data_IF_859779609184
#
_entry.id   IF_859779609184
#
_cell.length_a   1.000
_cell.length_b   1.000
_cell.length_c   1.000
_cell.angle_alpha   90.00
_cell.angle_beta   90.00
_cell.angle_gamma   90.00
#
_symmetry.space_group_name_H-M   'P 1'
#
loop_
_entity.id
_entity.type
_entity.pdbx_description
1 polymer ?
#
# COMPACT_ATOMS: atom_id res chain seq x y z
N UNK A 1 -18.24 -13.47 -15.55
CA UNK A 1 -19.45 -12.74 -15.06
C UNK A 1 -18.72 -11.72 -14.55
N UNK A 2 -17.87 -12.04 -13.54
CA UNK A 2 -17.29 -11.45 -12.34
C UNK A 2 -15.70 -11.01 -12.22
N UNK A 3 -15.03 -11.23 -13.44
CA UNK A 3 -13.95 -10.44 -13.67
C UNK A 3 -14.24 -9.31 -14.55
N UNK A 4 -15.14 -9.22 -15.15
CA UNK A 4 -15.65 -7.93 -16.27
C UNK A 4 -16.07 -7.11 -14.96
N UNK A 5 -17.25 -6.95 -14.07
CA UNK A 5 -17.45 -6.29 -12.81
C UNK A 5 -16.11 -5.59 -12.45
N UNK A 6 -15.48 -6.53 -12.29
CA UNK A 6 -14.63 -5.98 -11.20
C UNK A 6 -13.38 -4.92 -11.70
N UNK A 7 -13.11 -5.51 -13.25
CA UNK A 7 -12.91 -4.14 -14.28
C UNK A 7 -13.36 -3.15 -14.16
N UNK A 8 -14.57 -3.17 -14.38
CA UNK A 8 -15.07 -1.95 -14.96
C UNK A 8 -15.28 -1.14 -13.11
N UNK A 9 -15.26 -1.94 -11.99
CA UNK A 9 -15.10 -1.27 -10.56
C UNK A 9 -13.81 -0.07 -10.34
N UNK A 10 -12.74 -1.38 -11.05
CA UNK A 10 -11.79 -0.50 -10.77
C UNK A 10 -11.37 0.71 -11.95
N UNK A 11 -11.60 0.31 -13.25
CA UNK A 11 -11.64 0.98 -13.25
C UNK A 11 -12.32 2.83 -13.39
N UNK A 12 -13.82 2.42 -13.02
CA UNK A 12 -14.37 3.63 -12.42
C UNK A 12 -13.52 4.59 -11.37
N UNK A 13 -12.73 3.92 -10.36
CA UNK A 13 -12.82 4.12 -9.41
C UNK A 13 -11.05 4.70 -9.95
N UNK A 14 -10.32 4.14 -10.96
CA UNK A 14 -9.51 5.30 -11.22
C UNK A 14 -9.73 6.29 -12.15
N UNK A 15 -10.42 6.72 -13.04
CA UNK A 15 -11.42 7.70 -13.81
C UNK A 15 -11.54 8.56 -12.24
N UNK A 16 -12.16 8.61 -11.27
CA UNK A 16 -12.32 9.23 -10.22
C UNK A 16 -11.36 9.86 -9.60
N UNK A 17 -10.29 8.96 -9.39
CA UNK A 17 -8.96 9.35 -8.83
C UNK A 17 -7.99 10.20 -9.19
N UNK A 18 -7.91 10.20 -10.96
CA UNK A 18 -7.35 11.48 -11.64
C UNK A 18 -7.65 12.59 -11.57
N UNK A 19 -8.53 12.91 -10.88
CA UNK A 19 -9.29 14.24 -10.88
C UNK A 19 -8.77 15.37 -12.03
N UNK A 20 -8.96 14.27 -13.38
CA UNK A 20 -8.57 15.78 -14.72
C UNK A 20 -9.59 16.51 -14.64
N UNK A 21 -11.05 16.36 -14.09
CA UNK A 21 -12.08 17.14 -14.45
C UNK A 21 -12.73 16.50 -15.93
N UNK A 22 -12.33 14.84 -15.95
CA UNK A 22 -13.24 14.23 -17.45
C UNK A 22 -14.24 13.41 -16.69
N UNK A 23 -14.03 12.84 -15.38
CA UNK A 23 -15.08 12.14 -15.07
C UNK A 23 -16.60 12.65 -14.57
N UNK A 24 -17.40 12.22 -15.56
CA UNK A 24 -18.80 12.98 -15.11
C UNK A 24 -19.96 11.60 -14.37
N UNK A 25 -20.12 11.54 -13.40
CA UNK A 25 -21.24 10.93 -12.42
C UNK A 25 -21.22 10.84 -11.01
N UNK A 26 -21.82 10.15 -10.31
CA UNK A 26 -21.53 10.01 -8.49
C UNK A 26 -19.99 9.58 -8.07
N UNK A 27 -19.20 10.13 -7.80
CA UNK A 27 -18.02 9.77 -7.10
C UNK A 27 -18.46 8.22 -6.22
N UNK A 28 -19.44 8.18 -5.36
CA UNK A 28 -19.67 7.55 -4.43
C UNK A 28 -19.96 6.25 -5.02
N UNK A 29 -20.18 5.62 -6.18
CA UNK A 29 -20.69 4.35 -6.49
C UNK A 29 -19.22 3.97 -6.93
N UNK A 30 -17.80 4.45 -6.78
CA UNK A 30 -16.57 3.86 -6.78
C UNK A 30 -16.12 3.32 -5.32
N UNK A 31 -15.12 2.69 -4.85
CA UNK A 31 -14.19 2.60 -3.76
C UNK A 31 -13.39 3.63 -4.00
N UNK A 32 -13.10 4.87 -2.61
CA UNK A 32 -12.32 5.74 -2.98
C UNK A 32 -11.02 4.81 -2.51
N UNK A 33 -9.88 5.59 -3.34
CA UNK A 33 -8.27 5.07 -3.38
C UNK A 33 -7.87 5.58 -2.33
N UNK A 34 -7.40 5.15 -1.46
CA UNK A 34 -6.20 5.64 -0.96
C UNK A 34 -4.89 6.71 -1.22
N UNK A 35 -5.01 7.88 -0.83
CA UNK A 35 -4.05 8.95 -1.41
C UNK A 35 -3.05 8.39 -0.89
N UNK A 36 -1.41 8.86 -1.23
CA UNK A 36 -0.44 9.42 -0.26
C UNK A 36 -0.69 9.92 1.08
N UNK A 37 -0.32 9.80 1.92
CA UNK A 37 0.36 10.69 3.31
C UNK A 37 1.57 11.34 3.43
N UNK A 38 1.98 12.13 2.57
CA UNK A 38 3.25 12.60 2.91
C UNK A 38 3.47 13.56 4.25
N UNK A 39 3.95 12.98 4.92
CA UNK A 39 4.71 13.49 6.21
C UNK A 39 5.73 14.41 5.91
N UNK A 40 5.31 15.49 6.03
CA UNK A 40 6.92 16.47 6.00
C UNK A 40 7.21 16.68 7.57
N UNK A 41 8.53 16.14 7.73
CA UNK A 41 9.51 16.35 8.40
C UNK A 41 10.41 17.52 8.54
N UNK A 42 10.92 18.29 9.68
CA UNK A 42 11.93 19.34 9.27
C UNK A 42 13.29 18.89 8.82
N UNK A 43 13.96 19.04 8.30
CA UNK A 43 15.30 19.27 8.02
C UNK A 43 15.83 18.56 9.05
N UNK A 44 15.67 19.12 10.31
CA UNK A 44 16.70 19.17 11.32
C UNK A 44 16.38 17.70 11.80
N UNK A 45 15.12 16.81 11.85
CA UNK A 45 14.63 16.07 12.02
C UNK A 45 15.29 14.72 11.47
N UNK A 46 14.99 15.12 10.05
CA UNK A 46 15.54 14.19 8.90
C UNK A 46 16.97 13.89 9.10
N UNK A 47 17.64 14.92 9.56
CA UNK A 47 19.41 14.64 9.80
C UNK A 47 19.45 14.23 11.05
N UNK A 48 19.09 14.28 12.02
CA UNK A 48 18.89 13.65 13.74
C UNK A 48 18.59 11.56 12.89
N UNK A 49 17.72 11.73 12.24
CA UNK A 49 17.38 10.61 12.09
C UNK A 49 18.83 9.85 11.00
N UNK A 50 19.13 10.51 10.33
CA UNK A 50 20.34 10.00 9.72
C UNK A 50 21.59 8.77 10.67
N UNK A 51 21.33 9.29 11.71
CA UNK A 51 22.24 8.88 13.24
C UNK A 51 21.63 7.85 13.84
N UNK A 52 20.61 7.50 13.76
CA UNK A 52 19.16 6.77 14.15
C UNK A 52 19.89 5.59 13.35
N UNK A 53 20.48 4.64 13.68
CA UNK A 53 20.68 3.14 12.68
C UNK A 53 19.79 2.62 13.19
N UNK A 54 18.65 2.50 12.54
CA UNK A 54 17.27 1.48 13.07
C UNK A 54 18.48 0.39 13.26
N UNK A 55 18.38 -0.50 14.91
CA UNK A 55 18.52 -1.55 15.77
C UNK A 55 18.29 -2.49 14.52
N UNK A 56 18.74 -3.17 13.79
CA UNK A 56 18.64 -4.64 13.50
C UNK A 56 17.50 -3.94 11.98
N UNK A 57 18.06 -3.80 11.01
CA UNK A 57 18.09 -4.25 9.76
C UNK A 57 19.06 -5.09 9.28
N UNK A 58 18.95 -6.16 9.62
CA UNK A 58 19.82 -7.57 9.39
C UNK A 58 19.91 -7.83 7.89
N UNK A 59 20.68 -7.66 7.37
CA UNK A 59 20.58 -8.47 6.00
C UNK A 59 20.16 -9.99 5.78
N UNK A 60 18.85 -10.07 5.62
CA UNK A 60 18.14 -11.12 5.09
C UNK A 60 18.85 -12.17 4.52
N UNK A 61 20.16 -12.44 4.33
CA UNK A 61 21.29 -13.21 3.05
C UNK A 61 21.15 -14.41 3.95
N UNK A 62 21.19 -14.76 5.08
CA UNK A 62 21.02 -15.87 6.31
C UNK A 62 20.05 -15.97 6.65
N UNK A 63 18.74 -15.20 6.60
CA UNK A 63 17.89 -15.44 6.91
C UNK A 63 16.91 -16.55 6.50
N UNK A 64 16.44 -17.96 7.25
CA UNK A 64 15.90 -18.59 7.04
C UNK A 64 14.30 -18.44 6.80
N UNK A 65 13.79 -18.95 5.99
CA UNK A 65 12.31 -18.67 5.92
C UNK A 65 11.92 -20.01 6.56
N UNK A 66 12.54 -20.70 7.59
CA UNK A 66 11.46 -21.71 8.76
C UNK A 66 11.35 -20.32 10.20
N UNK A 67 10.21 -20.29 9.75
CA UNK A 67 9.55 -19.65 11.49
C UNK A 67 9.16 -18.61 10.73
N UNK A 68 9.32 -18.04 9.43
CA UNK A 68 8.86 -16.55 8.75
C UNK A 68 7.15 -17.33 8.48
N UNK A 69 6.41 -16.96 9.17
CA UNK A 69 5.06 -16.86 9.10
C UNK A 69 4.42 -15.55 7.84
N UNK A 70 4.74 -15.28 6.57
CA UNK A 70 4.28 -14.24 5.63
C UNK A 70 2.62 -14.48 5.70
N UNK A 71 2.40 -12.80 5.36
CA UNK A 71 0.67 -12.77 5.36
C UNK A 71 0.63 -13.95 3.98
N UNK A 72 -0.58 -14.76 4.86
CA UNK A 72 -2.14 -15.34 3.79
C UNK A 72 -1.12 -16.70 3.65
N UNK A 73 -0.65 -17.52 4.42
CA UNK A 73 -0.53 -19.17 4.65
C UNK A 73 -1.66 -19.48 5.59
N UNK A 74 -2.20 -20.16 4.75
CA UNK A 74 -3.33 -21.31 6.02
C UNK A 74 -2.34 -22.12 6.83
N UNK A 75 -3.02 -21.83 8.27
CA UNK A 75 -2.34 -22.87 9.63
C UNK A 75 -2.56 -24.28 8.83
N UNK A 76 -1.02 -24.86 9.17
CA UNK A 76 -1.36 -26.32 9.12
C UNK A 76 -1.88 -26.96 10.26
N UNK A 77 -2.61 -26.93 10.65
CA UNK A 77 -3.54 -27.76 11.44
C UNK A 77 -3.33 -29.18 11.74
N UNK A 78 -2.65 -29.75 12.20
CA UNK A 78 -2.37 -31.67 12.54
C UNK A 78 -3.55 -31.85 13.36
#
# INVERSE_FOLDING_TARGET
MACVQRTLMNLGGLAVARDDGLFSGDPNWFPKKSKENPRNFSDNQLQEGKNVIGLQMGTNRGASQAGMTGYGMPRQIL
#
